data_IF_996865319133
#
_entry.id   IF_996865319133
#
_cell.length_a   1.000
_cell.length_b   1.000
_cell.length_c   1.000
_cell.angle_alpha   90.00
_cell.angle_beta   90.00
_cell.angle_gamma   90.00
#
_symmetry.space_group_name_H-M   'P 1'
#
loop_
_entity.id
_entity.type
_entity.pdbx_description
1 polymer ?
#
# COMPACT_ATOMS: atom_id res chain seq x y z
N UNK A 1 -19.52 4.65 -13.97
CA UNK A 1 -18.74 3.96 -13.47
C UNK A 1 -17.85 4.40 -12.38
N UNK A 2 -18.31 3.57 -11.40
CA UNK A 2 -17.12 4.65 -10.33
C UNK A 2 -15.22 3.93 -10.19
N UNK A 3 -15.55 2.69 -10.84
CA UNK A 3 -14.05 2.01 -11.70
C UNK A 3 -13.96 2.22 -12.95
N UNK A 4 -12.67 3.22 -13.24
CA UNK A 4 -12.25 3.73 -14.65
C UNK A 4 -10.81 3.28 -14.71
N UNK A 5 -10.13 3.59 -15.21
CA UNK A 5 -8.44 3.68 -15.49
C UNK A 5 -8.17 5.25 -14.89
N UNK A 6 -9.43 6.19 -14.78
CA UNK A 6 -8.24 6.89 -13.92
C UNK A 6 -8.20 6.95 -12.63
N UNK A 7 -8.98 5.37 -11.94
CA UNK A 7 -9.52 5.36 -10.76
C UNK A 7 -8.37 4.66 -10.09
N UNK A 8 -7.95 5.00 -8.68
CA UNK A 8 -6.91 4.17 -7.84
C UNK A 8 -7.72 3.66 -6.77
N UNK A 9 -8.26 2.33 -6.79
CA UNK A 9 -8.94 1.51 -6.00
C UNK A 9 -7.72 1.32 -4.37
N UNK A 10 -7.62 2.02 -3.42
CA UNK A 10 -6.74 1.21 -2.41
C UNK A 10 -7.49 0.72 -0.97
N UNK A 11 -7.04 0.08 -0.70
CA UNK A 11 -7.12 -1.30 0.20
C UNK A 11 -6.22 -1.19 1.53
N UNK A 12 -6.90 -1.22 2.43
CA UNK A 12 -5.54 -1.29 3.99
C UNK A 12 -5.46 -2.32 4.13
N UNK A 13 -6.13 -3.43 4.07
CA UNK A 13 -5.69 -4.47 4.24
C UNK A 13 -4.46 -5.13 3.41
N UNK A 14 -3.04 -6.11 3.32
CA UNK A 14 -2.67 -6.38 2.95
C UNK A 14 -1.51 -8.11 3.02
N UNK A 15 -0.69 -7.97 2.14
CA UNK A 15 -0.78 -9.84 2.58
C UNK A 15 -1.48 -10.71 1.46
N UNK A 16 -2.41 -9.91 1.03
CA UNK A 16 -3.06 -10.99 -0.07
C UNK A 16 -4.01 -9.94 -0.80
N UNK A 17 -4.63 -10.68 -1.83
CA UNK A 17 -5.77 -9.73 -3.06
C UNK A 17 -7.01 -10.17 -2.50
N UNK A 18 -7.81 -8.64 -2.02
CA UNK A 18 -8.89 -8.58 -1.64
C UNK A 18 -10.22 -8.84 -2.54
N UNK A 19 -11.41 -9.16 -2.21
CA UNK A 19 -12.35 -9.32 -3.56
C UNK A 19 -12.92 -8.16 -3.83
N UNK A 20 -12.36 -6.81 -2.50
CA UNK A 20 -12.20 -5.53 -3.17
C UNK A 20 -11.87 -5.09 -4.67
N UNK A 21 -10.25 -5.06 -4.45
CA UNK A 21 -9.36 -4.97 -5.56
C UNK A 21 -9.75 -5.63 -6.60
N UNK A 22 -9.67 -6.88 -6.41
CA UNK A 22 -10.17 -7.50 -7.68
C UNK A 22 -11.30 -7.53 -8.60
N UNK A 23 -12.06 -6.72 -7.66
CA UNK A 23 -13.21 -6.25 -8.76
C UNK A 23 -12.74 -4.74 -8.75
N UNK A 24 -12.32 -4.19 -8.47
CA UNK A 24 -11.76 -2.64 -9.02
C UNK A 24 -10.96 -3.05 -9.78
N UNK A 25 -9.72 -4.05 -10.11
CA UNK A 25 -8.89 -4.38 -11.26
C UNK A 25 -9.92 -4.79 -12.62
N UNK A 26 -10.51 -5.74 -12.27
CA UNK A 26 -11.64 -6.75 -13.40
C UNK A 26 -12.57 -5.09 -13.97
N UNK A 27 -12.49 -4.08 -13.18
CA UNK A 27 -13.28 -3.02 -13.88
C UNK A 27 -12.63 -1.94 -14.49
N UNK A 28 -11.20 -2.31 -14.22
CA UNK A 28 -10.46 -0.89 -14.98
C UNK A 28 -9.40 -0.04 -14.24
N UNK A 29 -9.77 -0.31 -13.46
CA UNK A 29 -9.03 0.80 -12.17
C UNK A 29 -7.66 -0.21 -11.89
N UNK A 30 -6.47 0.64 -11.59
CA UNK A 30 -5.21 1.01 -10.65
C UNK A 30 -5.78 0.58 -9.54
N UNK A 31 -4.62 -0.51 -9.18
CA UNK A 31 -4.94 -1.20 -7.27
C UNK A 31 -3.84 -0.99 -6.64
N UNK A 32 -3.92 -0.44 -5.56
CA UNK A 32 -2.76 -0.42 -4.52
C UNK A 32 -3.30 -1.18 -2.75
N UNK A 33 -2.23 -1.83 -1.94
CA UNK A 33 -2.31 -2.54 -0.71
C UNK A 33 -2.18 -1.22 0.34
N UNK A 34 -2.48 -2.08 1.02
CA UNK A 34 -2.06 -1.04 2.69
C UNK A 34 -0.09 -1.41 3.01
N UNK A 35 0.05 -1.99 1.98
CA UNK A 35 1.23 -2.46 2.80
C UNK A 35 2.38 -1.18 3.03
N UNK A 36 2.27 -0.41 1.67
CA UNK A 36 3.01 0.90 1.87
C UNK A 36 2.59 1.86 2.77
N UNK A 37 1.29 1.93 3.38
CA UNK A 37 0.75 2.65 4.18
C UNK A 37 1.39 2.31 5.24
N UNK A 38 1.57 1.11 5.70
CA UNK A 38 2.04 0.21 6.72
C UNK A 38 3.48 0.77 7.49
N UNK A 39 4.28 0.26 6.29
CA UNK A 39 5.65 1.00 6.58
C UNK A 39 5.75 2.47 6.49
N UNK A 40 5.22 3.20 5.83
CA UNK A 40 5.25 4.59 6.10
C UNK A 40 4.58 5.16 7.46
N UNK A 41 3.74 4.52 8.20
CA UNK A 41 3.28 4.84 9.65
C UNK A 41 4.34 4.06 10.18
N UNK A 42 4.71 3.33 10.13
CA UNK A 42 6.10 3.03 10.97
C UNK A 42 7.28 3.93 10.87
N UNK A 43 7.31 4.30 9.41
CA UNK A 43 8.66 5.17 9.47
C UNK A 43 8.35 6.65 10.31
N UNK A 44 7.35 7.02 10.18
CA UNK A 44 6.49 8.23 10.97
C UNK A 44 6.64 8.28 12.22
N UNK A 45 6.44 7.00 13.02
CA UNK A 45 6.60 6.86 14.32
C UNK A 45 7.92 6.64 14.04
N UNK A 46 8.82 6.27 13.82
CA UNK A 46 10.51 5.87 14.05
C UNK A 46 10.87 7.30 13.86
N UNK A 47 10.71 8.08 12.81
CA UNK A 47 11.12 9.36 13.21
C UNK A 47 10.57 10.35 14.58
N UNK A 48 9.24 10.39 15.01
CA UNK A 48 9.31 10.89 15.96
C UNK A 48 9.70 10.46 17.64
N UNK A 49 10.06 9.36 17.59
CA UNK A 49 11.10 8.41 18.60
C UNK A 49 12.67 8.27 18.36
N UNK A 50 12.82 8.96 17.21
CA UNK A 50 14.72 8.35 17.04
C UNK A 50 15.17 9.82 16.36
N UNK A 51 14.66 10.80 15.82
CA UNK A 51 14.55 12.05 14.84
C UNK A 51 15.48 11.68 13.77
N UNK A 52 15.31 10.29 13.25
CA UNK A 52 15.82 9.98 11.51
C UNK A 52 14.72 9.70 10.56
N UNK A 53 14.67 10.06 9.71
CA UNK A 53 13.44 9.65 8.86
C UNK A 53 13.92 8.30 7.40
N UNK A 54 13.78 7.10 8.24
CA UNK A 54 14.16 6.08 7.20
C UNK A 54 13.86 6.13 6.35
N UNK A 55 14.65 5.06 5.36
CA UNK A 55 14.20 4.92 3.59
C UNK A 55 13.24 3.83 3.70
N UNK A 56 12.10 4.08 3.33
CA UNK A 56 10.99 2.74 3.45
C UNK A 56 11.04 1.88 1.98
N UNK A 57 11.55 2.29 0.70
CA UNK A 57 11.50 2.21 -0.43
C UNK A 57 12.33 0.53 0.05
N UNK A 58 13.53 0.45 0.39
CA UNK A 58 13.92 -1.09 0.79
C UNK A 58 12.95 -1.91 1.41
N UNK A 59 12.68 -1.41 2.76
CA UNK A 59 11.97 -2.14 3.48
C UNK A 59 10.60 -2.89 2.57
N UNK A 60 9.76 -1.61 1.83
CA UNK A 60 8.58 -2.32 0.91
C UNK A 60 8.98 -3.27 0.41
N UNK A 61 10.22 -3.22 0.01
CA UNK A 61 10.66 -4.14 -1.55
C UNK A 61 11.07 -5.53 -0.73
N UNK A 62 11.57 -5.42 0.76
CA UNK A 62 11.56 -6.76 1.15
C UNK A 62 10.09 -7.82 1.35
N UNK A 63 9.47 -6.49 2.01
CA UNK A 63 8.53 -7.12 2.68
C UNK A 63 7.69 -7.67 1.57
N UNK A 64 7.38 -7.18 0.05
CA UNK A 64 6.70 -7.65 -1.16
C UNK A 64 7.43 -9.33 -1.43
N UNK A 65 8.54 -9.30 -1.33
CA UNK A 65 9.35 -10.35 -1.29
C UNK A 65 8.83 -11.75 -0.48
N UNK A 66 8.70 -11.32 0.63
CA UNK A 66 8.36 -12.32 1.65
C UNK A 66 6.70 -13.05 1.23
#
# INVERSE_FOLDING_TARGET
RLFTADTLAYDMMYGRDTPFLAFARAHGAATADGLGMLVEQAAEAFYLWRGVRPDTAPVIASLRAA
#
